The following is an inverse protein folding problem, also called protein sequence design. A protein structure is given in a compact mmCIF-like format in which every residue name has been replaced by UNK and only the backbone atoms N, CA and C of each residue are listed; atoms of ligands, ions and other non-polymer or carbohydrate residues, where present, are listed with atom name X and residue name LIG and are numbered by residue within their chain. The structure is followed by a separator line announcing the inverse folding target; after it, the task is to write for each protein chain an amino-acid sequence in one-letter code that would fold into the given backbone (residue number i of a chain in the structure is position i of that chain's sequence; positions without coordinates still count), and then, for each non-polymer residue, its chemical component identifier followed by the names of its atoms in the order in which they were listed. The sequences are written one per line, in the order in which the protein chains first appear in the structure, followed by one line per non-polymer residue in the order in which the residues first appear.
data_IF_492390073046
#
_entry.id   IF_492390073046
#
_cell.length_a   1.000
_cell.length_b   1.000
_cell.length_c   1.000
_cell.angle_alpha   90.00
_cell.angle_beta   90.00
_cell.angle_gamma   90.00
#
_symmetry.space_group_name_H-M   'P 1'
#
loop_
_entity.id
_entity.type
_entity.pdbx_description
1 polymer ?
#
# COMPACT_ATOMS: atom_id res chain seq x y z
N UNK A 1 25.40 26.97 0.51
CA UNK A 1 24.47 26.62 0.03
C UNK A 1 24.45 24.56 -0.50
N UNK A 2 25.78 24.61 -0.94
CA UNK A 2 26.35 23.14 -1.25
C UNK A 2 25.50 21.97 -0.21
N UNK A 3 25.47 22.19 1.28
CA UNK A 3 25.15 21.78 2.07
C UNK A 3 23.34 21.81 2.54
N UNK A 4 22.92 22.94 2.39
CA UNK A 4 21.23 22.55 1.99
C UNK A 4 20.47 21.83 0.85
N UNK A 5 21.48 22.07 -0.08
CA UNK A 5 20.77 21.00 -1.38
C UNK A 5 21.21 19.56 -0.75
N UNK A 6 22.72 19.06 -0.38
CA UNK A 6 22.74 17.41 -0.12
C UNK A 6 21.68 17.35 1.11
N UNK A 7 21.28 17.87 2.44
CA UNK A 7 20.38 17.74 3.44
C UNK A 7 18.62 17.52 2.90
N UNK A 8 18.28 18.40 1.68
CA UNK A 8 17.48 18.39 0.99
C UNK A 8 17.23 16.77 -0.29
N UNK A 9 18.00 16.16 -0.67
CA UNK A 9 18.60 15.43 -1.48
C UNK A 9 18.10 13.98 -0.18
N UNK A 10 19.04 14.40 0.73
CA UNK A 10 18.99 13.03 1.51
C UNK A 10 17.75 12.89 2.28
N UNK A 11 16.60 14.24 2.59
CA UNK A 11 15.65 14.18 2.74
C UNK A 11 14.46 13.63 1.86
N UNK A 12 14.78 13.36 1.06
CA UNK A 12 13.87 12.92 -0.35
C UNK A 12 13.74 11.78 -0.36
N UNK A 13 15.15 11.49 -0.13
CA UNK A 13 15.75 9.70 -0.44
C UNK A 13 15.42 9.28 0.91
N UNK A 14 15.55 9.56 2.02
CA UNK A 14 14.50 8.79 3.12
C UNK A 14 13.15 9.01 3.36
N UNK A 15 12.56 9.51 3.30
CA UNK A 15 10.83 10.06 2.33
C UNK A 15 10.34 8.59 1.50
N UNK A 16 11.96 8.64 0.42
CA UNK A 16 10.78 7.43 -0.49
C UNK A 16 11.20 6.12 0.41
N UNK A 17 12.22 5.95 0.70
CA UNK A 17 12.23 5.13 1.59
C UNK A 17 11.46 4.20 2.78
N UNK A 18 11.17 5.60 3.56
CA UNK A 18 9.99 5.25 4.43
C UNK A 18 8.51 4.45 3.87
N UNK A 19 8.38 5.09 2.78
CA UNK A 19 7.54 5.08 1.63
C UNK A 19 6.96 3.52 1.49
N UNK A 20 8.46 3.13 1.06
CA UNK A 20 8.88 1.45 0.25
C UNK A 20 8.55 0.64 2.11
N UNK A 21 9.02 1.27 2.66
CA UNK A 21 8.55 0.05 3.92
C UNK A 21 7.53 0.27 4.62
N UNK A 22 6.64 1.05 4.56
CA UNK A 22 5.08 0.99 4.88
C UNK A 22 4.42 0.09 3.98
N UNK A 23 4.75 0.37 2.41
CA UNK A 23 4.00 -0.51 1.88
C UNK A 23 4.50 -1.76 1.64
N UNK A 24 5.21 -2.72 2.26
CA UNK A 24 6.05 -3.70 1.89
C UNK A 24 5.45 -4.33 3.30
N UNK A 25 5.40 -3.72 5.00
CA UNK A 25 5.05 -4.18 5.97
C UNK A 25 3.23 -4.10 5.47
N UNK A 26 2.80 -3.20 4.69
CA UNK A 26 1.29 -3.75 4.04
C UNK A 26 0.83 -4.73 3.49
N UNK A 27 1.80 -4.77 2.55
CA UNK A 27 1.86 -5.74 1.70
C UNK A 27 1.98 -7.46 2.35
N UNK A 28 2.85 -7.65 3.33
CA UNK A 28 3.36 -8.62 4.00
C UNK A 28 1.97 -8.87 5.08
N UNK A 29 1.49 -7.85 5.88
CA UNK A 29 0.43 -8.34 6.73
C UNK A 29 -0.57 -8.63 5.86
N UNK A 30 -1.30 -8.19 4.50
CA UNK A 30 -1.89 -8.40 3.82
C UNK A 30 -1.84 -10.38 3.36
N UNK A 31 -0.65 -10.70 2.64
CA UNK A 31 -0.22 -11.95 2.49
C UNK A 31 -0.56 -12.89 4.23
N UNK A 32 0.07 -12.41 4.83
CA UNK A 32 0.06 -13.29 6.17
C UNK A 32 -1.92 -13.64 6.79
N UNK A 33 -2.59 -12.48 6.61
CA UNK A 33 -3.49 -12.33 7.42
C UNK A 33 -4.10 -13.02 6.10
N UNK A 34 -4.03 -13.12 4.93
CA UNK A 34 -5.20 -13.81 3.54
C UNK A 34 -4.65 -14.69 3.80
N UNK A 35 -3.69 -15.68 3.92
CA UNK A 35 -3.16 -16.87 3.90
C UNK A 35 -3.75 -17.82 5.29
N UNK A 36 -4.20 -16.78 6.48
CA UNK A 36 -4.65 -17.66 7.64
C UNK A 36 -5.82 -17.19 7.39
N UNK A 37 -6.73 -17.10 6.97
CA UNK A 37 -7.91 -16.85 6.54
C UNK A 37 -8.46 -17.96 5.89
N UNK A 38 -7.77 -18.36 4.45
CA UNK A 38 -7.72 -19.11 3.76
C UNK A 38 -7.58 -20.45 3.99
N UNK A 39 -6.66 -20.66 5.00
CA UNK A 39 -6.22 -21.69 5.37
C UNK A 39 -7.43 -22.19 6.40
N UNK A 40 -7.96 -21.14 7.22
CA UNK A 40 -9.18 -21.64 8.22
C UNK A 40 -10.58 -21.69 7.54
N UNK A 41 -10.50 -21.32 5.95
CA UNK A 41 -11.93 -20.85 5.33
C UNK A 41 -11.28 -23.12 5.13
N UNK A 42 -10.35 -23.42 4.17
CA UNK A 42 -10.29 -24.92 3.63
C UNK A 42 -10.43 -25.80 4.48
N UNK A 43 -9.91 -25.26 5.78
CA UNK A 43 -9.64 -26.87 6.78
C UNK A 43 -11.48 -26.29 7.19
N UNK A 44 -12.53 -25.99 7.39
CA UNK A 44 -13.77 -25.33 7.18
C UNK A 44 -14.54 -26.67 6.13
N UNK A 45 -14.12 -26.02 5.07
CA UNK A 45 -14.82 -26.22 3.79
C UNK A 45 -14.69 -27.97 3.38
N UNK A 46 -13.17 -28.07 3.63
CA UNK A 46 -12.64 -29.68 3.52
C UNK A 46 -13.58 -31.01 4.49
N UNK A 47 -13.99 -29.85 6.12
CA UNK A 47 -15.30 -30.85 6.78
C UNK A 47 -16.39 -30.56 6.53
N UNK A 48 -16.70 -29.89 5.47
CA UNK A 48 -18.23 -29.85 5.15
C UNK A 48 -18.09 -30.47 3.68
N UNK A 49 -17.36 -31.24 3.59
CA UNK A 49 -17.20 -32.09 2.33
C UNK A 49 -16.92 -31.50 1.00
N UNK A 50 -16.17 -30.21 0.66
CA UNK A 50 -15.80 -29.40 0.05
C UNK A 50 -14.17 -30.03 -0.58
N UNK A 51 -14.31 -30.14 -1.63
CA UNK A 51 -12.72 -30.03 -2.06
C UNK A 51 -11.72 -29.08 -1.75
N UNK A 52 -10.45 -28.87 -1.08
CA UNK A 52 -9.58 -27.98 -1.62
C UNK A 52 -9.33 -26.67 -2.25
N UNK A 53 -9.89 -27.27 -3.24
CA UNK A 53 -9.75 -25.98 -4.60
C UNK A 53 -11.11 -25.65 -4.68
N UNK A 54 -12.68 -26.08 -4.48
CA UNK A 54 -13.63 -25.08 -4.35
C UNK A 54 -13.46 -24.61 -3.05
N UNK A 55 -12.74 -24.85 -1.81
CA UNK A 55 -12.88 -24.14 -0.43
C UNK A 55 -11.67 -22.79 -1.32
N UNK A 56 -11.18 -22.57 -1.50
CA UNK A 56 -9.87 -22.00 -2.24
C UNK A 56 -10.53 -20.97 -3.27
N UNK A 57 -11.11 -22.01 -4.17
CA UNK A 57 -11.36 -20.53 -5.21
C UNK A 57 -12.88 -20.23 -4.98
N UNK A 58 -13.86 -20.37 -3.53
CA UNK A 58 -15.23 -19.94 -3.24
C UNK A 58 -15.02 -18.60 -3.42
N UNK A 59 -16.10 -18.00 -3.99
CA UNK A 59 -16.40 -16.80 -4.25
C UNK A 59 -16.22 -15.67 -3.19
N UNK A 60 -16.81 -16.07 -1.72
CA UNK A 60 -16.73 -15.73 -0.74
C UNK A 60 -14.67 -15.48 -0.28
N UNK A 61 -13.98 -16.60 -0.63
CA UNK A 61 -12.71 -16.42 -0.58
C UNK A 61 -11.89 -15.52 -1.42
N UNK A 62 -12.23 -15.76 -2.82
CA UNK A 62 -11.89 -14.62 -3.68
C UNK A 62 -12.18 -13.16 -3.59
N UNK A 63 -13.16 -13.05 -3.26
CA UNK A 63 -13.86 -11.48 -2.88
C UNK A 63 -12.91 -11.16 -1.77
N UNK A 64 -12.52 -11.88 -0.37
CA UNK A 64 -11.58 -11.35 0.50
C UNK A 64 -10.52 -10.66 -0.06
N UNK A 65 -9.44 -11.42 -0.67
CA UNK A 65 -8.79 -11.40 -1.49
C UNK A 65 -8.22 -10.15 -2.23
N UNK A 66 -9.62 -9.93 -2.96
CA UNK A 66 -9.87 -9.02 -4.20
C UNK A 66 -10.25 -7.67 -3.66
N UNK A 67 -10.83 -7.58 -2.86
CA UNK A 67 -11.25 -6.52 -1.92
C UNK A 67 -10.13 -5.85 -1.42
N UNK A 68 -9.25 -6.56 -0.45
CA UNK A 68 -8.01 -5.90 0.46
C UNK A 68 -7.13 -5.50 -1.06
N UNK A 69 -7.03 -6.78 -2.12
CA UNK A 69 -6.30 -6.69 -2.80
C UNK A 69 -6.25 -4.96 -4.20
N UNK A 70 -7.34 -4.53 -4.35
CA UNK A 70 -7.37 -2.94 -4.54
C UNK A 70 -7.01 -2.52 -3.82
N UNK A 71 -7.58 -2.04 -2.87
CA UNK A 71 -6.83 -1.50 -1.68
C UNK A 71 -5.17 -1.33 -1.41
N UNK A 72 -4.37 -2.34 -1.96
CA UNK A 72 -3.13 -2.29 -1.81
C UNK A 72 -2.57 -2.01 -3.04
N UNK A 73 -3.27 -2.00 -4.32
CA UNK A 73 -3.19 -2.14 -5.80
C UNK A 73 -3.24 -0.20 -5.55
N UNK A 74 -4.14 0.27 -4.82
CA UNK A 74 -4.12 1.54 -5.30
C UNK A 74 -3.03 1.80 -4.54
N UNK A 75 -2.64 1.84 -3.16
CA UNK A 75 -1.53 2.45 -2.61
C UNK A 75 -0.17 2.03 -3.43
N UNK A 76 -0.44 0.36 -3.98
CA UNK A 76 0.96 0.72 -4.93
C UNK A 76 1.05 1.55 -5.62
N UNK A 77 0.33 1.89 -6.68
CA UNK A 77 0.07 3.05 -7.21
C UNK A 77 0.25 4.02 -6.86
N UNK A 78 0.19 4.59 -5.83
CA UNK A 78 0.44 5.83 -4.66
C UNK A 78 1.75 6.10 -4.92
N UNK A 79 2.49 4.54 -4.49
CA UNK A 79 4.13 4.62 -4.23
C UNK A 79 4.81 4.34 -5.40
N UNK A 80 4.35 3.90 -6.17
CA UNK A 80 5.12 3.39 -7.33
C UNK A 80 5.14 4.28 -8.50
N UNK A 81 3.37 4.34 -9.29
CA UNK A 81 3.54 5.11 -10.25
C UNK A 81 3.44 6.54 -9.98
N UNK A 82 2.32 7.28 -9.23
CA UNK A 82 2.13 8.47 -9.05
C UNK A 82 3.48 9.06 -9.61
N UNK A 83 4.85 9.04 -8.18
CA UNK A 83 5.83 9.82 -8.33
C UNK A 83 6.28 10.39 -9.87
N UNK A 84 6.22 8.49 -10.70
CA UNK A 84 6.50 8.61 -11.92
C UNK A 84 6.04 9.44 -13.54
N UNK A 85 4.90 9.62 -13.21
CA UNK A 85 3.50 10.40 -13.89
C UNK A 85 3.47 11.99 -13.72
N UNK A 86 3.52 12.28 -12.12
CA UNK A 86 3.57 14.10 -11.72
C UNK A 86 4.92 14.31 -11.42
N UNK A 87 6.12 13.34 -11.48
CA UNK A 87 7.26 14.29 -11.04
C UNK A 87 7.35 13.91 -9.71
N UNK A 88 8.46 13.62 -9.13
CA UNK A 88 9.06 13.48 -7.75
C UNK A 88 8.99 14.57 -6.75
N UNK A 89 8.55 15.60 -7.42
CA UNK A 89 8.48 16.78 -6.42
C UNK A 89 6.89 17.02 -6.27
N UNK A 90 5.79 16.63 -6.88
CA UNK A 90 4.86 16.23 -6.82
C UNK A 90 3.96 16.88 -5.54
N UNK A 91 4.75 15.82 -4.74
CA UNK A 91 4.14 15.80 -3.03
C UNK A 91 4.58 16.88 -2.45
N UNK A 92 5.99 17.47 -2.79
CA UNK A 92 6.29 18.25 -2.01
C UNK A 92 5.93 19.96 -2.16
N UNK A 93 5.62 19.68 -3.53
CA UNK A 93 4.80 20.73 -3.93
C UNK A 93 3.43 21.12 -3.75
N UNK A 94 2.53 19.74 -3.23
CA UNK A 94 1.16 19.59 -2.82
C UNK A 94 1.30 20.01 -1.83
N UNK A 95 2.70 19.32 -0.07
CA UNK A 95 2.59 20.33 1.06
C UNK A 95 2.58 21.57 1.08
N UNK A 96 3.70 21.99 0.33
CA UNK A 96 3.75 23.80 0.17
C UNK A 96 2.49 24.13 0.31
N UNK A 97 1.92 23.57 -0.90
CA UNK A 97 0.43 24.53 -1.54
C UNK A 97 -0.29 24.48 -0.23
N UNK A 98 -0.40 23.37 0.26
CA UNK A 98 -1.37 23.31 1.74
C UNK A 98 -0.85 23.87 2.89
N UNK A 99 -0.07 24.34 3.12
CA UNK A 99 0.70 24.83 4.20
C UNK A 99 0.72 26.33 3.90
N UNK A 100 0.87 26.94 2.46
CA UNK A 100 0.24 28.06 2.13
C UNK A 100 -1.02 28.67 2.75
N UNK A 101 -2.03 27.29 1.91
CA UNK A 101 -3.19 27.73 2.39
C UNK A 101 -3.62 27.81 3.77
N UNK A 102 -3.12 27.12 4.57
CA UNK A 102 -3.23 27.16 6.15
C UNK A 102 -3.16 28.82 6.58
N UNK A 103 -1.63 28.87 6.41
CA UNK A 103 -0.90 30.09 6.70
C UNK A 103 -1.52 31.52 6.20
N UNK A 104 -1.96 31.55 5.00
CA UNK A 104 -3.21 32.46 4.60
C UNK A 104 -5.07 32.95 4.75
N UNK A 105 -5.35 31.09 5.86
CA UNK A 105 -6.61 31.22 6.30
C UNK A 105 -6.25 32.06 7.96
N UNK A 106 -5.61 32.19 8.53
CA UNK A 106 -5.83 32.96 9.30
C UNK A 106 -5.14 34.51 9.33
#
# INVERSE_FOLDING_TARGET
MKSLEKDLKYQKAQRKVEKLKRFYSHLAVFIAINTVITIVKVMYGVKAGQTISEAIFSFSTLLTWMAWGIALALHAFSVFILPKLVGDDWEERMIQKHMKEELNKD
#
